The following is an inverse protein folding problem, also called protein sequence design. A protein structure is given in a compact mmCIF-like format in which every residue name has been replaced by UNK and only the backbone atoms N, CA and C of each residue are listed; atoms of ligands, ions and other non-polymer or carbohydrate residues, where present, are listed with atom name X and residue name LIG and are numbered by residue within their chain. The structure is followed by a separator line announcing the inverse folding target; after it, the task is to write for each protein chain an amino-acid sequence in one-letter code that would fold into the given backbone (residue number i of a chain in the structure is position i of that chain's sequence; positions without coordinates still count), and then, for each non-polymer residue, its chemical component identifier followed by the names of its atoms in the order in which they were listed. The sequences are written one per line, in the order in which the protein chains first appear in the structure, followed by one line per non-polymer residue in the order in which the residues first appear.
data_IF_353531603036
#
_entry.id   IF_353531603036
#
_cell.length_a   1.000
_cell.length_b   1.000
_cell.length_c   1.000
_cell.angle_alpha   90.00
_cell.angle_beta   90.00
_cell.angle_gamma   90.00
#
_symmetry.space_group_name_H-M   'P 1'
#
loop_
_entity.id
_entity.type
_entity.pdbx_description
1 polymer ?
#
# COMPACT_ATOMS: atom_id res chain seq x y z
N UNK A 1 -20.90 -13.11 -3.58
CA UNK A 1 -19.63 -13.32 -2.84
C UNK A 1 -19.81 -12.74 -1.65
N UNK A 2 -20.48 -11.80 -1.33
CA UNK A 2 -21.03 -11.29 0.05
C UNK A 2 -21.53 -12.49 1.06
N UNK A 3 -22.44 -13.03 0.54
CA UNK A 3 -23.12 -14.29 0.87
C UNK A 3 -22.43 -15.43 1.59
N UNK A 4 -21.84 -15.53 0.65
CA UNK A 4 -20.24 -16.79 1.13
C UNK A 4 -19.79 -16.29 2.55
N UNK A 5 -19.39 -14.69 2.45
CA UNK A 5 -18.55 -14.89 3.21
C UNK A 5 -19.31 -14.28 4.64
N UNK A 6 -20.83 -14.18 4.56
CA UNK A 6 -21.61 -13.72 5.68
C UNK A 6 -21.84 -15.26 6.42
N UNK A 7 -22.03 -16.47 5.85
CA UNK A 7 -22.08 -17.45 5.80
C UNK A 7 -20.75 -18.00 6.44
N UNK A 8 -19.84 -18.38 6.15
CA UNK A 8 -18.77 -18.88 6.60
C UNK A 8 -18.16 -17.90 7.49
N UNK A 9 -18.33 -16.84 7.85
CA UNK A 9 -17.74 -15.79 8.65
C UNK A 9 -17.08 -16.55 10.01
N UNK A 10 -17.95 -16.79 10.82
CA UNK A 10 -17.62 -17.50 12.13
C UNK A 10 -16.19 -18.33 11.56
N UNK A 11 -16.46 -19.32 11.08
CA UNK A 11 -14.59 -20.00 10.48
C UNK A 11 -13.63 -18.90 10.07
N UNK A 12 -14.16 -18.17 9.23
CA UNK A 12 -13.02 -17.08 8.39
C UNK A 12 -12.34 -16.63 9.19
N UNK A 13 -13.14 -16.30 10.22
CA UNK A 13 -12.39 -14.57 11.11
C UNK A 13 -11.51 -15.40 12.07
N UNK A 14 -11.04 -16.57 12.00
CA UNK A 14 -9.85 -17.28 13.09
C UNK A 14 -9.19 -17.60 12.13
N UNK A 15 -9.66 -17.90 10.86
CA UNK A 15 -8.43 -18.21 9.90
C UNK A 15 -7.15 -17.09 9.61
N UNK A 16 -6.22 -16.63 10.43
CA UNK A 16 -4.93 -15.91 9.92
C UNK A 16 -4.23 -17.01 9.03
N UNK A 17 -3.82 -16.40 7.46
CA UNK A 17 -3.03 -16.94 6.85
C UNK A 17 -2.01 -16.03 5.77
N UNK A 18 -0.96 -16.41 5.56
CA UNK A 18 -0.18 -15.53 4.65
C UNK A 18 -0.36 -16.40 2.91
N UNK A 19 -0.78 -17.55 3.37
CA UNK A 19 -0.40 -18.07 1.84
C UNK A 19 -1.82 -18.15 0.83
N UNK A 20 -2.69 -17.25 0.99
CA UNK A 20 -3.91 -17.43 0.49
C UNK A 20 -5.10 -16.36 0.72
N UNK A 21 -5.38 -15.43 0.50
CA UNK A 21 -6.69 -14.36 0.70
C UNK A 21 -8.08 -15.59 1.42
N UNK A 22 -7.67 -15.37 2.63
CA UNK A 22 -8.95 -15.65 3.52
C UNK A 22 -10.71 -15.08 2.87
N UNK A 23 -10.85 -14.48 2.07
CA UNK A 23 -11.86 -13.82 1.42
C UNK A 23 -12.23 -14.68 0.11
N UNK A 24 -11.19 -14.98 -0.73
CA UNK A 24 -11.23 -15.23 -1.90
C UNK A 24 -10.81 -17.21 -1.59
N UNK A 25 -10.23 -17.33 -0.51
CA UNK A 25 -9.19 -18.32 -0.78
C UNK A 25 -8.28 -18.66 -2.18
N UNK A 26 -8.12 -17.74 -2.77
CA UNK A 26 -7.06 -18.00 -4.18
C UNK A 26 -6.30 -17.12 -4.39
N UNK A 27 -6.65 -16.15 -3.67
CA UNK A 27 -5.48 -14.86 -4.56
C UNK A 27 -4.57 -14.56 -3.28
N UNK A 28 -3.34 -14.50 -3.78
CA UNK A 28 -2.19 -14.39 -2.70
C UNK A 28 -2.36 -12.91 -2.11
N UNK A 29 -2.04 -13.18 -0.67
CA UNK A 29 -2.15 -11.91 0.01
C UNK A 29 -1.04 -11.05 0.50
N UNK A 30 -1.23 -9.97 0.41
CA UNK A 30 -0.54 -9.04 0.28
C UNK A 30 -0.81 -7.83 0.77
N UNK A 31 -2.29 -7.50 1.71
CA UNK A 31 -2.52 -6.30 1.89
C UNK A 31 -2.65 -6.94 3.66
N UNK A 32 -2.06 -6.49 4.42
CA UNK A 32 -2.48 -6.97 6.43
C UNK A 32 -3.01 -5.62 6.94
N UNK A 33 -4.34 -6.18 7.41
CA UNK A 33 -5.28 -4.86 8.26
C UNK A 33 -4.84 -5.33 10.10
N UNK A 34 -4.82 -3.96 10.99
CA UNK A 34 -4.32 -4.42 11.81
C UNK A 34 -5.16 -5.74 13.02
N UNK A 35 -6.64 -6.13 12.70
CA UNK A 35 -6.83 -7.23 13.26
C UNK A 35 -6.02 -8.50 12.91
N UNK A 36 -5.07 -8.58 12.22
CA UNK A 36 -3.97 -9.86 11.58
C UNK A 36 -4.84 -10.39 10.34
N UNK A 37 -5.68 -10.24 9.71
CA UNK A 37 -6.02 -10.85 8.09
C UNK A 37 -5.26 -9.90 7.26
N UNK A 38 -4.95 -10.84 6.12
CA UNK A 38 -4.48 -10.39 5.39
C UNK A 38 -4.91 -10.58 3.98
N UNK A 39 -5.27 -9.39 3.03
CA UNK A 39 -5.94 -9.44 1.88
C UNK A 39 -5.19 -9.92 0.43
N UNK A 40 -6.16 -10.48 -0.35
CA UNK A 40 -5.58 -9.89 -1.76
C UNK A 40 -5.89 -8.79 -2.15
N UNK A 41 -4.83 -8.13 -3.43
CA UNK A 41 -5.36 -7.01 -4.33
C UNK A 41 -6.74 -6.60 -4.89
N UNK A 42 -7.12 -8.04 -5.65
CA UNK A 42 -8.33 -8.39 -6.04
C UNK A 42 -9.49 -8.42 -5.10
N UNK A 43 -9.44 -8.30 -3.77
CA UNK A 43 -10.45 -8.57 -2.40
C UNK A 43 -10.39 -7.01 -2.03
N UNK A 44 -9.85 -6.75 -2.09
CA UNK A 44 -9.32 -5.50 -1.58
C UNK A 44 -10.18 -4.03 -2.61
N UNK A 45 -10.02 -4.34 -3.61
CA UNK A 45 -10.70 -3.32 -4.71
C UNK A 45 -12.20 -3.85 -4.36
N UNK A 46 -12.68 -5.42 -4.46
CA UNK A 46 -14.06 -5.48 -4.51
C UNK A 46 -14.85 -5.22 -3.21
N UNK A 47 -14.33 -5.08 -1.72
CA UNK A 47 -14.51 -4.96 -1.10
C UNK A 47 -14.36 -3.36 -0.17
N UNK A 48 -13.47 -2.98 -0.84
CA UNK A 48 -13.13 -1.63 -0.05
C UNK A 48 -14.33 -0.65 -0.80
N UNK A 49 -14.15 0.83 -0.08
CA UNK A 49 -14.82 1.62 -0.84
C UNK A 49 -13.96 2.79 -1.25
N UNK A 50 -13.89 3.22 -2.76
CA UNK A 50 -12.97 4.06 -3.36
C UNK A 50 -13.00 5.45 -2.91
N UNK A 51 -12.00 5.78 -2.61
CA UNK A 51 -11.82 7.68 -2.73
C UNK A 51 -12.56 8.27 -3.95
N UNK A 52 -13.24 9.95 -3.76
CA UNK A 52 -13.58 9.97 -4.75
C UNK A 52 -12.47 11.02 -5.46
N UNK A 53 -11.57 11.35 -5.03
CA UNK A 53 -10.25 11.70 -6.02
C UNK A 53 -9.34 10.54 -6.54
N UNK A 54 -9.13 9.73 -5.95
CA UNK A 54 -8.74 8.76 -6.75
C UNK A 54 -9.31 7.10 -6.77
N UNK A 55 -9.69 6.86 -8.23
CA UNK A 55 -10.51 5.99 -8.20
C UNK A 55 -9.72 4.05 -7.62
N UNK A 56 -8.69 4.72 -7.78
CA UNK A 56 -7.48 3.39 -7.16
C UNK A 56 -7.18 3.44 -5.94
N UNK A 57 -7.78 4.13 -4.57
CA UNK A 57 -7.56 4.36 -3.71
C UNK A 57 -8.44 3.71 -2.53
N UNK A 58 -8.70 2.20 -2.22
CA UNK A 58 -9.58 1.59 -1.62
C UNK A 58 -9.64 1.69 -0.21
N UNK A 59 -10.49 2.35 0.87
CA UNK A 59 -10.76 2.71 2.00
C UNK A 59 -11.64 1.69 3.18
N UNK A 60 -10.98 1.34 4.12
CA UNK A 60 -11.95 0.20 5.05
C UNK A 60 -11.60 0.97 6.27
N UNK A 61 -13.25 1.03 7.04
CA UNK A 61 -13.48 1.47 8.27
C UNK A 61 -13.46 0.29 9.05
N UNK A 62 -13.03 -0.98 8.36
CA UNK A 62 -13.79 -2.35 9.34
C UNK A 62 -12.80 -3.35 8.51
N UNK A 63 -12.02 -4.19 9.10
CA UNK A 63 -12.36 -5.55 8.59
C UNK A 63 -13.26 -6.36 7.63
N UNK A 64 -12.86 -6.51 6.56
CA UNK A 64 -14.45 -7.51 6.41
C UNK A 64 -14.87 -8.54 6.49
N UNK A 65 -13.46 -9.71 7.01
CA UNK A 65 -14.27 -10.64 8.16
C UNK A 65 -14.35 -10.81 9.41
N UNK A 66 -13.45 -10.25 10.04
CA UNK A 66 -14.03 -9.98 11.91
C UNK A 66 -14.51 -8.98 12.12
N UNK A 67 -14.86 -7.82 11.00
CA UNK A 67 -15.76 -6.26 11.13
C UNK A 67 -15.36 -5.71 12.78
N UNK A 68 -13.78 -5.60 12.61
CA UNK A 68 -12.79 -5.07 13.71
C UNK A 68 -12.71 -3.65 13.46
N UNK A 69 -13.08 -2.67 13.72
CA UNK A 69 -12.50 -1.77 13.25
C UNK A 69 -10.94 -1.29 12.94
N UNK A 70 -11.00 -0.82 11.50
CA UNK A 70 -9.90 -0.26 11.17
C UNK A 70 -9.47 1.01 10.18
N UNK A 71 -8.92 1.58 10.26
CA UNK A 71 -8.25 2.70 9.01
C UNK A 71 -7.51 2.42 8.10
N UNK A 72 -7.72 1.56 7.25
CA UNK A 72 -6.60 0.78 6.04
C UNK A 72 -7.11 1.61 4.75
N UNK A 73 -5.73 2.53 4.28
CA UNK A 73 -6.48 2.73 2.91
C UNK A 73 -5.00 1.64 2.26
N UNK A 74 -5.85 1.23 1.18
CA UNK A 74 -4.91 0.19 -0.12
C UNK A 74 -5.22 1.01 -1.51
N UNK A 75 -4.09 1.40 -2.00
CA UNK A 75 -4.01 1.75 -3.02
C UNK A 75 -3.00 0.68 -3.99
N UNK A 76 -4.31 0.44 -5.59
CA UNK A 76 -3.61 -0.71 -5.52
C UNK A 76 -3.69 0.04 -7.60
N UNK A 77 -1.97 -0.51 -7.83
CA UNK A 77 -2.05 -0.19 -9.46
C UNK A 77 -2.75 -0.44 -10.73
N UNK A 78 -3.18 0.57 -11.23
CA UNK A 78 -3.93 0.84 -12.43
C UNK A 78 -3.58 -0.49 -13.41
N UNK A 79 -4.26 -1.53 -13.78
CA UNK A 79 -3.59 -2.32 -14.70
C UNK A 79 -3.30 -1.53 -16.20
N UNK A 80 -3.35 0.20 -16.87
CA UNK A 80 -2.86 0.20 -17.45
C UNK A 80 -1.76 1.43 -17.11
N UNK A 81 -1.21 1.43 -16.07
CA UNK A 81 -0.24 1.73 -15.48
C UNK A 81 0.91 1.14 -15.86
N UNK A 82 1.90 1.67 -16.73
CA UNK A 82 3.29 0.98 -16.91
C UNK A 82 3.95 0.88 -15.97
N UNK A 83 5.25 0.06 -16.14
CA UNK A 83 6.39 -0.29 -14.79
C UNK A 83 7.01 1.22 -15.12
N UNK A 84 6.94 2.32 -13.90
CA UNK A 84 7.69 3.08 -13.76
C UNK A 84 8.91 3.44 -13.31
N UNK A 85 10.15 3.32 -13.70
CA UNK A 85 11.19 2.34 -12.63
C UNK A 85 12.17 3.84 -12.61
N UNK A 86 12.28 4.25 -11.57
CA UNK A 86 13.25 5.66 -10.82
C UNK A 86 14.59 4.69 -10.77
N UNK A 87 15.93 4.80 -11.45
CA UNK A 87 17.23 4.74 -11.13
C UNK A 87 17.83 6.29 -11.18
N UNK A 88 18.51 6.35 -9.89
CA UNK A 88 19.41 7.00 -9.31
C UNK A 88 20.57 6.72 -8.72
N UNK A 89 21.79 6.51 -10.61
CA UNK A 89 23.26 6.32 -10.22
C UNK A 89 24.32 7.52 -9.75
N UNK A 90 24.40 7.47 -8.33
CA UNK A 90 24.88 8.80 -7.85
C UNK A 90 25.60 7.98 -6.04
N UNK A 91 26.88 7.85 -6.45
CA UNK A 91 27.85 7.90 -5.11
C UNK A 91 28.03 9.33 -4.10
N UNK A 92 27.54 8.93 -3.12
CA UNK A 92 28.18 10.42 -1.87
C UNK A 92 27.74 11.02 -2.29
N UNK A 93 27.85 12.86 -1.53
CA UNK A 93 27.09 14.06 -1.79
C UNK A 93 26.60 14.36 -2.97
N UNK A 94 26.82 13.95 -4.52
CA UNK A 94 26.26 14.17 -5.41
C UNK A 94 24.54 13.65 -5.67
N UNK A 95 24.56 12.90 -5.07
CA UNK A 95 22.76 12.04 -4.81
C UNK A 95 22.10 13.43 -4.74
N UNK A 96 22.42 14.17 -4.07
CA UNK A 96 21.90 15.63 -3.61
C UNK A 96 21.08 16.43 -5.47
N UNK A 97 22.00 16.18 -6.60
CA UNK A 97 21.61 16.80 -7.35
C UNK A 97 20.16 16.00 -8.40
N UNK A 98 20.07 14.57 -8.57
CA UNK A 98 19.29 14.04 -8.78
C UNK A 98 17.86 14.09 -8.02
N UNK A 99 17.83 14.78 -6.70
CA UNK A 99 16.82 14.79 -6.06
C UNK A 99 16.15 16.28 -6.13
N UNK A 100 16.85 17.63 -6.65
CA UNK A 100 16.87 18.54 -6.89
C UNK A 100 16.28 19.13 -8.55
N UNK A 101 16.59 18.01 -9.09
CA UNK A 101 15.90 17.59 -10.14
C UNK A 101 14.60 16.82 -10.22
N UNK A 102 14.33 16.30 -9.54
CA UNK A 102 12.91 15.70 -9.16
C UNK A 102 12.38 17.09 -8.46
N UNK A 103 12.66 17.61 -7.64
CA UNK A 103 12.12 19.11 -7.29
C UNK A 103 11.77 20.12 -8.54
N UNK A 104 12.48 19.88 -9.16
CA UNK A 104 12.28 21.27 -10.30
C UNK A 104 11.57 20.50 -11.17
N UNK A 105 11.19 19.55 -11.07
CA UNK A 105 10.14 18.72 -12.43
C UNK A 105 8.72 18.61 -12.04
N UNK A 106 9.17 18.59 -10.16
CA UNK A 106 7.86 18.90 -9.87
C UNK A 106 7.17 20.20 -9.88
N UNK A 107 8.09 20.96 -9.83
CA UNK A 107 7.41 22.49 -9.53
C UNK A 107 7.47 22.48 -11.09
N UNK A 108 7.69 22.07 -12.25
CA UNK A 108 7.72 22.46 -13.79
C UNK A 108 6.38 21.45 -13.95
N UNK A 109 6.11 20.82 -13.60
CA UNK A 109 4.77 19.72 -14.05
C UNK A 109 3.65 20.18 -13.26
N UNK A 110 3.26 20.78 -12.33
CA UNK A 110 2.64 20.84 -11.70
C UNK A 110 1.77 19.61 -11.05
N UNK A 111 2.56 18.69 -10.47
CA UNK A 111 1.96 17.40 -10.57
C UNK A 111 1.48 17.85 -8.94
N UNK A 112 -0.24 16.94 -9.20
CA UNK A 112 -1.01 17.34 -7.93
C UNK A 112 -0.85 16.54 -6.76
N UNK A 113 0.41 15.35 -6.96
CA UNK A 113 0.65 13.83 -6.03
C UNK A 113 2.10 14.42 -6.02
N UNK A 114 2.82 13.78 -5.51
CA UNK A 114 4.86 13.96 -5.06
C UNK A 114 5.18 12.75 -6.22
N UNK A 115 6.11 13.65 -6.55
CA UNK A 115 6.95 12.73 -8.01
C UNK A 115 7.14 11.82 -7.35
N UNK A 116 7.54 10.92 -6.14
CA UNK A 116 7.96 9.65 -5.81
C UNK A 116 6.79 8.75 -5.66
N UNK A 117 5.31 9.54 -5.68
CA UNK A 117 3.94 8.82 -6.13
C UNK A 117 4.22 8.00 -7.60
N UNK A 118 4.63 8.86 -8.39
CA UNK A 118 4.84 8.68 -10.10
C UNK A 118 5.30 7.12 -10.47
N UNK A 119 6.87 6.51 -9.28
CA UNK A 119 6.90 5.60 -9.54
C UNK A 119 6.90 4.33 -8.59
N UNK A 120 7.22 3.50 -9.54
CA UNK A 120 6.89 1.76 -8.83
C UNK A 120 8.12 1.21 -8.01
N UNK A 121 9.14 1.57 -8.76
CA UNK A 121 10.14 0.88 -7.99
C UNK A 121 11.51 2.19 -8.63
N UNK A 122 11.94 2.27 -7.32
CA UNK A 122 13.12 3.35 -7.05
C UNK A 122 14.43 2.78 -6.86
N UNK A 123 15.92 2.78 -7.17
CA UNK A 123 16.86 1.82 -7.29
C UNK A 123 17.93 2.65 -7.36
N UNK A 124 19.17 2.79 -6.29
CA UNK A 124 20.39 3.57 -6.74
C UNK A 124 21.27 2.68 -6.17
N UNK A 125 22.48 2.93 -6.78
CA UNK A 125 23.73 2.51 -6.08
C UNK A 125 25.06 3.05 -5.60
N UNK A 126 25.26 2.38 -4.32
CA UNK A 126 26.90 2.43 -3.58
C UNK A 126 26.03 3.77 -2.18
N UNK A 127 25.18 4.83 -2.24
CA UNK A 127 25.39 5.84 -1.13
C UNK A 127 24.33 6.34 -0.52
N UNK A 128 22.88 6.08 -1.84
CA UNK A 128 21.88 6.56 -2.21
C UNK A 128 20.55 5.87 -1.74
N UNK A 129 21.02 4.67 -0.87
CA UNK A 129 20.72 3.31 0.00
C UNK A 129 19.35 4.02 0.96
N UNK A 130 18.49 5.34 0.18
CA UNK A 130 17.39 5.49 1.52
C UNK A 130 16.71 4.05 1.48
N UNK A 131 16.44 3.41 2.75
CA UNK A 131 15.77 2.24 2.96
C UNK A 131 14.01 2.14 2.48
N UNK A 132 13.91 0.96 1.14
CA UNK A 132 12.54 1.24 0.38
C UNK A 132 11.62 1.20 1.91
N UNK A 133 11.36 2.28 2.04
CA UNK A 133 10.17 2.74 2.42
C UNK A 133 9.03 3.26 1.92
N UNK A 134 8.98 3.17 1.16
CA UNK A 134 7.48 3.34 0.38
C UNK A 134 6.25 2.04 0.42
N UNK A 135 6.73 1.64 1.98
CA UNK A 135 5.41 1.51 2.88
C UNK A 135 5.04 2.10 3.67
N UNK A 136 3.99 3.34 3.12
CA UNK A 136 2.81 3.67 4.22
C UNK A 136 2.01 2.55 4.46
N UNK A 137 2.70 1.73 5.85
CA UNK A 137 1.82 2.02 6.63
C UNK A 137 1.52 2.52 7.73
N UNK A 138 0.38 3.11 7.73
CA UNK A 138 0.03 4.27 9.08
C UNK A 138 0.26 3.48 10.26
N UNK A 139 1.72 3.38 10.71
CA UNK A 139 1.40 3.32 12.03
C UNK A 139 1.42 4.90 12.85
N UNK A 140 0.42 5.21 12.91
CA UNK A 140 -0.29 5.61 13.98
C UNK A 140 0.41 5.41 15.04
N UNK A 141 1.16 5.64 15.97
CA UNK A 141 1.87 5.73 16.33
C UNK A 141 1.20 6.20 18.42
N UNK A 142 0.82 4.57 18.47
CA UNK A 142 0.43 4.47 19.82
C UNK A 142 1.85 3.99 20.83
N UNK A 143 2.53 5.32 21.14
CA UNK A 143 3.71 5.20 23.02
C UNK A 143 3.40 4.35 23.60
N UNK A 144 3.98 3.11 23.61
CA UNK A 144 4.10 2.34 24.85
C UNK A 144 5.40 2.61 25.23
N UNK A 145 4.93 2.75 26.66
CA UNK A 145 6.30 3.22 27.54
C UNK A 145 7.12 2.20 28.10
N UNK A 146 8.15 1.84 27.58
CA UNK A 146 8.85 0.69 28.15
C UNK A 146 9.52 1.47 29.73
N UNK A 147 9.33 1.39 30.81
CA UNK A 147 10.23 1.73 32.22
C UNK A 147 9.94 0.69 32.53
#
# INVERSE_FOLDING_TARGET
RADLLCEFQPWLTRLTTYRFCPACLSGMPEHRFPCGHVFCECCCTELGQPQELDSYLYSFTACPLCVQPCAVSVRIKPPTAGARVLTIDGGGIRAVIPIQFLRALEAALDLDMPVQEHFDFAYGTSSGTFPNRLRRQSMLSSRCPCR
#
